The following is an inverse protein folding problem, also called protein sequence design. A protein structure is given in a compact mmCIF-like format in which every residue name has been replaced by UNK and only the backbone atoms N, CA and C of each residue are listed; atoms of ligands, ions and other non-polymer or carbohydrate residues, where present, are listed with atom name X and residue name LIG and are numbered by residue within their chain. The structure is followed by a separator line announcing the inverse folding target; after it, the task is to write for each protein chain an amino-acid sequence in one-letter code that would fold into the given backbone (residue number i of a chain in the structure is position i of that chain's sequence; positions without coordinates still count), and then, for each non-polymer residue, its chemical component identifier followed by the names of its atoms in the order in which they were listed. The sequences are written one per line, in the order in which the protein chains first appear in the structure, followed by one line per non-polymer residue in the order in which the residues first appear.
data_IF_727084033661
#
_entry.id   IF_727084033661
#
_cell.length_a   1.000
_cell.length_b   1.000
_cell.length_c   1.000
_cell.angle_alpha   90.00
_cell.angle_beta   90.00
_cell.angle_gamma   90.00
#
_symmetry.space_group_name_H-M   'P 1'
#
loop_
_entity.id
_entity.type
_entity.pdbx_description
1 polymer ?
#
# COMPACT_ATOMS: atom_id res chain seq x y z
N UNK A 1 85.08 16.97 -0.14
CA UNK A 1 83.96 16.48 -1.00
C UNK A 1 82.80 15.52 -0.92
N UNK A 2 81.66 16.50 0.13
CA UNK A 2 80.81 14.77 0.13
C UNK A 2 79.12 15.63 -0.21
N UNK A 3 78.92 14.69 -0.48
CA UNK A 3 78.02 14.08 -1.35
C UNK A 3 76.61 14.88 -0.21
N UNK A 4 75.74 15.17 -0.43
CA UNK A 4 74.26 15.14 -0.14
C UNK A 4 73.13 14.88 -1.08
N UNK A 5 73.02 13.72 -0.29
CA UNK A 5 71.62 13.26 -0.26
C UNK A 5 70.02 14.01 -0.41
N UNK A 6 69.42 14.39 -1.02
CA UNK A 6 68.44 14.75 -0.84
C UNK A 6 67.01 13.87 -0.89
N UNK A 7 66.81 13.61 0.56
CA UNK A 7 65.76 12.61 0.66
C UNK A 7 64.00 13.45 -0.10
N UNK A 8 63.40 13.18 -1.08
CA UNK A 8 62.28 13.99 -0.97
C UNK A 8 61.28 13.28 -0.60
N UNK A 9 60.49 13.94 0.36
CA UNK A 9 59.25 13.33 1.09
C UNK A 9 57.95 13.49 0.17
N UNK A 10 57.44 12.49 -0.19
CA UNK A 10 56.21 12.74 -0.62
C UNK A 10 54.88 12.71 -0.04
N UNK A 11 54.19 13.45 0.40
CA UNK A 11 53.18 13.79 0.97
C UNK A 11 51.88 13.12 0.17
N UNK A 12 51.83 12.21 1.01
CA UNK A 12 49.90 11.66 -0.01
C UNK A 12 49.17 11.88 0.34
N UNK A 13 48.21 12.71 -0.40
CA UNK A 13 47.05 13.32 0.22
C UNK A 13 45.91 12.25 -0.46
N UNK A 14 45.46 11.47 1.03
CA UNK A 14 44.84 10.44 0.63
C UNK A 14 42.99 11.52 0.12
N UNK A 15 42.64 11.27 -0.86
CA UNK A 15 41.30 11.76 -0.85
C UNK A 15 40.78 10.59 -0.34
N UNK A 16 39.57 10.87 0.58
CA UNK A 16 38.62 9.55 1.07
C UNK A 16 37.24 10.69 0.61
N UNK A 17 36.88 9.30 -0.48
CA UNK A 17 35.45 10.19 -1.37
C UNK A 17 34.78 9.38 -0.12
N UNK A 18 33.58 11.05 0.58
CA UNK A 18 32.41 10.26 1.20
C UNK A 18 31.48 10.66 0.04
N UNK A 19 31.44 9.08 0.09
CA UNK A 19 30.37 8.42 -0.61
C UNK A 19 28.64 9.19 0.39
N UNK A 20 28.34 10.18 -0.20
CA UNK A 20 26.98 10.71 0.56
C UNK A 20 25.93 9.78 -0.16
N UNK A 21 25.45 8.81 0.60
CA UNK A 21 24.30 7.62 0.26
C UNK A 21 23.46 8.82 0.20
N UNK A 22 22.60 9.02 -1.19
CA UNK A 22 21.63 9.86 -1.84
C UNK A 22 20.64 8.47 -1.30
N UNK A 23 19.47 9.43 -0.49
CA UNK A 23 18.51 8.19 0.07
C UNK A 23 17.45 8.44 -1.26
N UNK A 24 16.89 6.78 -1.05
CA UNK A 24 16.43 6.63 -2.31
C UNK A 24 14.88 7.08 -2.32
N UNK A 25 14.66 7.63 -3.64
CA UNK A 25 13.42 8.76 -3.92
C UNK A 25 12.38 7.82 -4.04
N UNK A 26 11.21 7.70 -3.27
CA UNK A 26 9.88 6.66 -3.50
C UNK A 26 9.65 7.25 -5.21
N UNK A 27 9.39 5.69 -5.49
CA UNK A 27 8.98 5.91 -7.22
C UNK A 27 7.84 6.05 -7.01
N UNK A 28 6.80 6.81 -7.03
CA UNK A 28 4.91 7.24 -7.72
C UNK A 28 5.07 5.90 -8.18
N UNK A 29 3.72 5.06 -7.64
CA UNK A 29 3.33 4.06 -8.64
C UNK A 29 2.03 4.66 -9.59
N UNK A 30 1.90 4.02 -10.33
CA UNK A 30 0.00 4.13 -11.42
C UNK A 30 -0.74 4.81 -10.35
N UNK A 31 -1.83 5.90 -9.98
CA UNK A 31 -2.00 5.80 -9.12
C UNK A 31 -3.61 5.66 -8.71
N UNK A 32 -4.38 4.76 -10.08
CA UNK A 32 -5.29 4.52 -10.46
C UNK A 32 -5.37 2.81 -10.70
N UNK A 33 -6.39 1.95 -9.91
CA UNK A 33 -6.30 0.93 -10.27
C UNK A 33 -7.02 0.60 -11.32
N UNK A 34 -6.41 0.42 -12.74
CA UNK A 34 -7.00 0.30 -14.11
C UNK A 34 -8.38 0.91 -14.16
N UNK A 35 -7.79 2.61 -13.66
CA UNK A 35 -9.05 3.22 -13.97
C UNK A 35 -10.39 3.30 -13.28
N UNK A 36 -9.92 1.76 -12.43
CA UNK A 36 -11.48 1.81 -11.66
C UNK A 36 -11.66 2.88 -10.69
N UNK A 37 -13.38 2.61 -10.62
CA UNK A 37 -14.34 3.92 -10.09
C UNK A 37 -15.88 3.65 -9.88
N UNK A 38 -15.70 4.14 -8.64
CA UNK A 38 -17.50 3.86 -8.70
C UNK A 38 -18.43 4.89 -9.83
N UNK A 39 -19.21 4.47 -10.45
CA UNK A 39 -20.05 5.41 -11.47
C UNK A 39 -20.93 6.40 -10.64
N UNK A 40 -20.50 7.60 -11.17
CA UNK A 40 -21.37 8.65 -10.85
C UNK A 40 -21.73 9.61 -12.13
N UNK A 41 -23.02 10.44 -11.53
CA UNK A 41 -23.30 11.51 -12.10
C UNK A 41 -23.68 12.67 -11.70
N UNK A 42 -22.64 12.67 -10.68
CA UNK A 42 -22.77 13.78 -9.82
C UNK A 42 -22.02 13.64 -8.73
N UNK A 43 -22.15 14.55 -7.31
CA UNK A 43 -20.95 13.72 -6.25
C UNK A 43 -21.87 12.53 -5.74
N UNK A 44 -21.11 11.44 -5.33
CA UNK A 44 -21.25 10.42 -5.41
C UNK A 44 -20.95 10.09 -3.94
N UNK A 45 -21.90 9.53 -3.05
CA UNK A 45 -22.20 9.25 -2.03
C UNK A 45 -22.36 7.56 -2.06
N UNK A 46 -21.13 7.36 -1.33
CA UNK A 46 -20.31 6.11 -0.77
C UNK A 46 -21.29 5.13 0.79
N UNK A 47 -21.93 4.48 0.25
CA UNK A 47 -22.68 4.23 1.77
C UNK A 47 -21.90 3.00 2.51
N UNK A 48 -21.29 3.55 3.91
CA UNK A 48 -20.18 2.99 4.02
C UNK A 48 -20.67 1.97 5.51
N UNK A 49 -20.80 0.90 5.20
CA UNK A 49 -21.16 -0.42 6.06
C UNK A 49 -20.45 -1.06 7.33
N UNK A 50 -20.46 0.15 8.62
CA UNK A 50 -19.43 -0.26 10.02
C UNK A 50 -20.17 -2.01 10.26
N UNK A 51 -18.84 -2.69 10.13
CA UNK A 51 -18.44 -4.13 10.57
C UNK A 51 -17.25 -4.33 11.57
N UNK A 52 -17.08 -2.67 12.25
CA UNK A 52 -15.22 -3.00 12.71
C UNK A 52 -16.13 -2.73 14.59
N UNK A 53 -14.66 -3.52 15.16
CA UNK A 53 -14.58 -3.58 16.77
C UNK A 53 -14.83 -1.45 16.90
N UNK A 54 -15.26 -1.43 18.23
CA UNK A 54 -15.07 -0.51 18.84
C UNK A 54 -13.79 0.25 19.24
N UNK A 55 -13.02 -0.64 18.90
CA UNK A 55 -11.47 -0.43 18.71
C UNK A 55 -11.20 0.31 17.65
N UNK A 56 -11.31 0.01 16.23
CA UNK A 56 -11.64 0.61 15.01
C UNK A 56 -12.61 1.75 14.66
N UNK A 57 -13.44 2.04 15.12
CA UNK A 57 -14.45 2.76 14.87
C UNK A 57 -13.50 4.07 14.69
N UNK A 58 -13.16 4.70 16.39
CA UNK A 58 -12.98 6.27 15.51
C UNK A 58 -11.63 6.22 14.49
N UNK A 59 -11.31 5.32 13.70
CA UNK A 59 -10.25 5.61 12.69
C UNK A 59 -10.88 5.45 11.72
N UNK A 60 -11.86 4.31 11.31
CA UNK A 60 -12.85 3.91 10.10
C UNK A 60 -13.27 5.51 10.49
N UNK A 61 -14.32 6.50 11.38
CA UNK A 61 -14.56 7.40 11.14
C UNK A 61 -13.65 8.29 10.92
N UNK A 62 -12.30 8.87 10.88
CA UNK A 62 -11.36 9.56 10.61
C UNK A 62 -11.43 9.62 9.48
N UNK A 63 -11.67 8.31 8.67
CA UNK A 63 -10.58 8.43 7.58
C UNK A 63 -11.95 8.29 6.97
N UNK A 64 -12.90 7.93 6.74
CA UNK A 64 -14.17 8.28 6.51
C UNK A 64 -14.72 9.88 6.30
N UNK A 65 -14.74 10.61 7.31
CA UNK A 65 -14.71 12.21 7.02
C UNK A 65 -13.33 12.86 6.32
N UNK A 66 -12.19 12.35 6.33
CA UNK A 66 -11.05 13.10 5.64
C UNK A 66 -11.51 12.90 4.18
N UNK A 67 -11.57 11.29 3.49
CA UNK A 67 -11.61 10.91 1.94
C UNK A 67 -13.03 12.10 1.42
N UNK A 68 -13.93 12.30 2.27
CA UNK A 68 -15.49 12.91 1.97
C UNK A 68 -14.78 14.43 2.09
N UNK A 69 -13.77 15.22 2.66
CA UNK A 69 -13.51 16.61 1.86
C UNK A 69 -12.80 16.21 0.92
N UNK A 70 -13.03 15.35 -0.04
CA UNK A 70 -12.84 15.57 -1.50
C UNK A 70 -14.19 16.31 -2.28
N UNK A 71 -14.37 17.04 -3.40
CA UNK A 71 -15.33 17.25 -3.81
C UNK A 71 -16.30 16.65 -4.68
N UNK A 72 -15.48 15.53 -5.06
CA UNK A 72 -16.44 14.06 -5.64
C UNK A 72 -17.16 12.70 -4.88
N UNK A 73 -16.24 12.92 -3.71
CA UNK A 73 -17.12 11.91 -2.62
C UNK A 73 -17.50 12.09 -1.05
N UNK A 74 -18.10 11.47 -0.82
CA UNK A 74 -19.17 10.90 0.51
C UNK A 74 -19.32 9.84 0.40
N UNK A 75 -18.49 9.85 2.10
CA UNK A 75 -18.59 8.71 2.33
C UNK A 75 -19.91 8.69 3.10
N UNK A 76 -20.70 7.52 3.41
CA UNK A 76 -21.86 7.99 4.60
C UNK A 76 -22.44 6.44 5.58
N UNK A 77 -21.37 7.05 6.98
CA UNK A 77 -21.46 5.67 7.50
C UNK A 77 -23.02 5.19 7.82
N UNK A 78 -22.91 3.95 7.96
CA UNK A 78 -23.84 3.35 7.95
C UNK A 78 -24.06 2.45 8.68
N UNK A 79 -24.85 1.45 9.42
CA UNK A 79 -25.39 0.46 10.18
C UNK A 79 -24.19 -0.73 9.82
N UNK A 80 -23.44 -1.41 9.68
CA UNK A 80 -22.94 -2.81 8.81
C UNK A 80 -23.90 -3.57 8.68
N UNK A 81 -23.92 -4.56 7.55
CA UNK A 81 -24.79 -5.55 7.17
C UNK A 81 -23.83 -7.00 7.13
N UNK A 82 -22.99 -7.18 7.63
CA UNK A 82 -22.14 -8.76 7.55
C UNK A 82 -21.67 -8.06 8.76
N UNK A 83 -21.30 -9.47 9.34
CA UNK A 83 -20.15 -9.71 10.45
C UNK A 83 -18.89 -9.43 10.37
N UNK A 84 -18.21 -8.71 11.09
CA UNK A 84 -16.83 -8.84 11.11
C UNK A 84 -15.66 -9.84 10.87
N UNK A 85 -16.07 -11.19 10.52
CA UNK A 85 -15.30 -12.50 10.40
C UNK A 85 -15.91 -12.96 9.19
N UNK A 86 -17.32 -12.66 8.54
CA UNK A 86 -17.62 -12.83 6.87
C UNK A 86 -16.78 -11.70 6.33
N UNK A 87 -17.21 -10.64 6.69
CA UNK A 87 -17.22 -9.61 5.54
C UNK A 87 -17.59 -10.01 4.38
N UNK A 88 -18.94 -9.83 4.17
CA UNK A 88 -19.87 -10.35 2.90
C UNK A 88 -19.63 -8.77 1.93
N UNK A 89 -19.70 -8.55 0.98
CA UNK A 89 -20.11 -7.83 0.10
C UNK A 89 -21.26 -7.57 0.09
N UNK A 90 -21.55 -6.12 -0.04
CA UNK A 90 -23.17 -5.93 -0.54
C UNK A 90 -23.17 -5.00 -1.85
N UNK A 91 -23.97 -4.80 -2.56
CA UNK A 91 -24.34 -4.51 -3.87
C UNK A 91 -24.46 -2.78 -3.26
N UNK A 92 -23.66 -2.04 -4.18
CA UNK A 92 -23.89 -0.39 -3.87
C UNK A 92 -23.31 0.14 -2.36
N UNK A 93 -22.36 -0.70 -2.14
CA UNK A 93 -21.98 -0.02 -0.61
C UNK A 93 -20.22 -0.55 -0.81
N UNK A 94 -19.85 0.15 0.55
CA UNK A 94 -18.09 -0.60 1.09
C UNK A 94 -19.04 -1.33 2.31
N UNK A 95 -18.24 -2.36 2.66
CA UNK A 95 -18.47 -2.93 3.77
C UNK A 95 -16.91 -3.02 4.36
N UNK A 96 -17.01 -1.96 5.51
CA UNK A 96 -15.28 -2.17 5.85
C UNK A 96 -15.61 -2.90 7.68
N UNK A 97 -14.67 -4.09 7.99
CA UNK A 97 -14.92 -4.92 8.88
C UNK A 97 -13.48 -5.51 9.57
N UNK A 98 -13.85 -5.41 10.45
CA UNK A 98 -11.87 -5.86 11.95
C UNK A 98 -12.53 -7.25 12.20
N UNK A 99 -11.96 -8.44 11.93
CA UNK A 99 -11.69 -9.48 12.84
C UNK A 99 -10.12 -9.70 12.79
N UNK A 100 -9.87 -11.42 13.66
CA UNK A 100 -8.56 -12.11 13.65
C UNK A 100 -8.91 -12.77 12.71
N UNK A 101 -8.17 -12.33 11.26
CA UNK A 101 -8.05 -13.18 10.17
C UNK A 101 -6.86 -14.46 10.23
N UNK A 102 -6.22 -14.23 11.11
CA UNK A 102 -4.92 -15.04 10.87
C UNK A 102 -3.74 -14.44 10.47
N UNK A 103 -2.90 -15.18 10.29
CA UNK A 103 -1.24 -14.81 9.71
C UNK A 103 -1.13 -14.42 8.04
N UNK A 104 -1.96 -13.60 7.85
CA UNK A 104 -2.20 -13.49 6.41
C UNK A 104 -1.10 -12.70 5.48
N UNK A 105 -0.25 -12.36 5.97
CA UNK A 105 0.91 -10.99 5.77
C UNK A 105 0.06 -10.17 5.10
N UNK A 106 -1.17 -9.51 5.58
CA UNK A 106 -1.80 -8.21 5.40
C UNK A 106 -2.21 -7.68 6.68
N UNK A 107 -2.16 -6.17 6.81
CA UNK A 107 -2.96 -5.61 7.76
C UNK A 107 -3.62 -5.42 7.72
N UNK A 108 -4.36 -4.30 6.30
CA UNK A 108 -6.13 -4.40 5.49
C UNK A 108 -6.24 -4.88 4.16
N UNK A 109 -7.12 -5.37 4.00
CA UNK A 109 -7.50 -5.76 2.53
C UNK A 109 -8.32 -5.29 2.19
N UNK A 110 -8.51 -5.02 0.27
CA UNK A 110 -9.49 -3.85 0.09
C UNK A 110 -10.05 -5.20 -1.34
N UNK A 111 -10.75 -5.26 -1.59
CA UNK A 111 -11.42 -6.43 -2.54
C UNK A 111 -12.64 -5.72 -3.07
N UNK A 112 -12.29 -4.85 -4.33
CA UNK A 112 -13.49 -4.14 -5.30
C UNK A 112 -14.36 -5.36 -6.58
N UNK A 113 -15.32 -4.87 -6.59
CA UNK A 113 -16.04 -5.73 -7.58
C UNK A 113 -16.65 -4.98 -8.57
N UNK A 114 -16.04 -5.17 -9.96
CA UNK A 114 -16.08 -4.26 -11.13
C UNK A 114 -17.14 -5.20 -12.70
N UNK A 115 -17.68 -3.83 -13.16
CA UNK A 115 -18.25 -4.22 -14.80
C UNK A 115 -17.55 -3.25 -15.52
N UNK A 116 -16.28 -3.98 -15.74
CA UNK A 116 -15.71 -2.99 -16.66
C UNK A 116 -14.89 -2.34 -16.10
N UNK A 117 -14.71 -1.26 -15.88
CA UNK A 117 -14.26 -0.01 -14.88
C UNK A 117 -14.59 0.56 -14.08
N UNK A 118 -16.16 0.20 -13.95
CA UNK A 118 -17.15 0.72 -13.03
C UNK A 118 -17.29 -0.36 -11.27
N UNK A 119 -16.65 0.01 -10.36
CA UNK A 119 -16.89 -0.75 -9.02
C UNK A 119 -18.48 -0.44 -8.73
N UNK A 120 -18.95 -1.62 -8.58
CA UNK A 120 -20.38 -1.70 -8.13
C UNK A 120 -20.52 -1.96 -6.11
N UNK A 121 -19.32 -2.61 -5.74
CA UNK A 121 -19.35 -3.11 -4.24
C UNK A 121 -17.81 -3.05 -4.13
N UNK A 122 -17.37 -3.08 -2.51
CA UNK A 122 -16.37 -3.08 -2.45
C UNK A 122 -16.31 -4.02 -0.49
N UNK A 123 -15.39 -4.99 -0.22
CA UNK A 123 -15.04 -5.05 1.36
C UNK A 123 -13.65 -4.77 1.52
N UNK A 124 -13.65 -4.00 2.79
CA UNK A 124 -12.11 -3.86 3.94
C UNK A 124 -11.91 -4.96 4.74
N UNK A 125 -11.23 -5.47 4.70
CA UNK A 125 -10.56 -6.46 5.96
C UNK A 125 -9.67 -5.62 6.85
N UNK A 126 -9.63 -5.48 7.75
CA UNK A 126 -8.57 -4.93 9.44
C UNK A 126 -8.34 -6.32 10.04
N UNK A 127 -6.89 -6.43 10.08
CA UNK A 127 -6.55 -7.77 10.26
C UNK A 127 -6.54 -8.03 12.22
N UNK A 128 -7.28 -7.68 12.39
CA UNK A 128 -6.79 -7.79 14.37
C UNK A 128 -5.40 -8.86 14.71
N UNK A 129 -5.59 -9.63 14.02
CA UNK A 129 -4.22 -10.84 14.10
C UNK A 129 -2.67 -9.57 14.77
N UNK A 130 -2.23 -8.85 13.79
CA UNK A 130 -1.30 -8.03 13.78
C UNK A 130 -1.78 -6.90 14.57
N UNK A 131 -2.66 -6.30 14.59
CA UNK A 131 -2.98 -5.53 15.77
C UNK A 131 -3.10 -5.53 17.01
N UNK A 132 -3.28 -7.04 17.61
CA UNK A 132 -2.91 -7.49 18.74
C UNK A 132 -1.20 -7.43 18.88
N UNK A 133 -0.60 -7.40 18.10
CA UNK A 133 1.16 -7.40 18.27
C UNK A 133 1.30 -5.45 18.73
N UNK A 134 2.66 -5.91 19.68
CA UNK A 134 2.87 -4.58 19.94
C UNK A 134 3.43 -3.79 18.85
N UNK A 135 3.83 -4.08 17.85
CA UNK A 135 4.73 -3.58 16.66
C UNK A 135 3.39 -2.34 15.90
N UNK A 136 2.18 -3.15 15.81
CA UNK A 136 1.36 -2.30 14.89
C UNK A 136 0.18 -1.89 15.76
N UNK A 137 0.14 -2.12 17.24
CA UNK A 137 -1.00 -1.94 18.08
C UNK A 137 -0.79 -0.65 18.68
N UNK A 138 -0.94 0.59 17.55
CA UNK A 138 -0.70 2.14 17.98
C UNK A 138 -1.84 2.66 17.27
N UNK A 139 -2.14 3.74 17.35
CA UNK A 139 -2.58 5.01 16.75
C UNK A 139 -2.27 5.10 15.20
N UNK A 140 -1.12 4.78 15.09
CA UNK A 140 -0.40 5.88 13.90
C UNK A 140 -0.57 4.21 12.88
N UNK A 141 -0.43 3.27 12.98
CA UNK A 141 -0.67 2.45 12.06
C UNK A 141 -2.15 1.74 11.87
N UNK A 142 -3.66 1.73 12.82
CA UNK A 142 -4.01 2.15 12.74
C UNK A 142 -5.00 2.94 11.87
N UNK A 143 -4.83 4.05 11.95
CA UNK A 143 -5.18 5.70 11.12
C UNK A 143 -4.60 5.02 9.75
N UNK A 144 -3.18 5.07 9.46
CA UNK A 144 -3.10 4.89 8.23
C UNK A 144 -3.49 3.53 7.46
N UNK A 145 -3.81 2.59 8.02
CA UNK A 145 -4.56 1.11 7.12
C UNK A 145 -5.79 1.57 7.33
N UNK A 146 -7.05 2.12 7.96
CA UNK A 146 -7.85 2.42 7.91
C UNK A 146 -8.04 3.57 6.58
N UNK A 147 -7.44 4.49 6.50
CA UNK A 147 -7.29 5.40 5.47
C UNK A 147 -6.64 4.84 4.45
N UNK A 148 -5.50 4.06 4.38
CA UNK A 148 -5.09 3.42 3.13
C UNK A 148 -6.32 2.57 2.32
N UNK A 149 -6.83 1.66 3.15
CA UNK A 149 -8.07 0.48 2.41
C UNK A 149 -9.48 1.59 1.91
N UNK A 150 -9.68 2.20 2.87
CA UNK A 150 -10.61 3.40 2.34
C UNK A 150 -9.92 4.16 0.66
N UNK A 151 -9.10 4.61 0.44
CA UNK A 151 -8.80 4.89 -0.75
C UNK A 151 -8.65 3.71 -1.73
N UNK A 152 -8.28 3.09 -1.36
CA UNK A 152 -8.34 2.09 -2.22
C UNK A 152 -9.50 0.92 -2.77
N UNK A 153 -10.69 0.94 -1.78
CA UNK A 153 -11.94 1.28 -2.32
C UNK A 153 -12.71 2.04 -2.81
N UNK A 154 -11.79 3.24 -3.09
CA UNK A 154 -12.33 4.46 -4.04
C UNK A 154 -11.48 4.23 -5.45
N UNK A 155 -10.52 3.41 -5.78
CA UNK A 155 -10.31 2.66 -7.30
C UNK A 155 -8.42 3.78 -6.78
N UNK A 156 -7.88 3.99 -5.90
CA UNK A 156 -6.92 4.70 -6.00
C UNK A 156 -6.19 3.58 -5.51
N UNK A 157 -4.65 3.53 -6.62
CA UNK A 157 -3.57 2.51 -5.95
C UNK A 157 -2.45 2.91 -4.66
N UNK A 158 -2.14 2.05 -4.60
CA UNK A 158 -0.93 2.57 -3.23
C UNK A 158 0.42 3.29 -4.31
N UNK A 159 0.32 4.77 -3.23
CA UNK A 159 1.40 5.38 -3.99
C UNK A 159 2.94 5.01 -3.90
N UNK A 160 3.34 3.81 -3.23
CA UNK A 160 4.49 3.06 -2.69
C UNK A 160 4.65 2.48 -2.60
N UNK A 161 4.78 1.23 -2.30
CA UNK A 161 5.06 -0.30 -1.14
C UNK A 161 6.59 -0.45 -0.80
N UNK A 162 7.54 0.63 -0.89
CA UNK A 162 8.57 -0.07 0.07
C UNK A 162 8.29 0.55 1.58
N UNK A 163 8.57 -0.43 2.32
CA UNK A 163 8.08 0.07 3.45
C UNK A 163 9.44 0.80 4.60
N UNK A 164 10.56 0.91 4.12
CA UNK A 164 11.41 1.12 4.85
C UNK A 164 12.20 2.66 3.88
N UNK A 165 11.52 2.73 2.80
CA UNK A 165 11.97 4.32 2.41
C UNK A 165 11.63 5.59 3.06
N UNK A 166 11.34 6.51 2.67
CA UNK A 166 10.81 8.04 3.72
C UNK A 166 9.38 7.80 3.06
N UNK A 167 8.80 8.45 4.12
CA UNK A 167 7.39 8.62 4.31
C UNK A 167 7.47 9.71 3.44
N UNK A 168 6.59 9.91 2.06
CA UNK A 168 5.80 10.63 1.27
C UNK A 168 4.51 11.98 1.62
N UNK A 169 4.10 11.44 2.90
CA UNK A 169 3.35 12.25 3.96
C UNK A 169 1.99 11.45 3.07
N UNK A 170 1.32 10.68 2.75
CA UNK A 170 0.41 9.72 2.42
C UNK A 170 -0.11 9.13 2.82
N UNK A 171 -1.38 8.34 3.56
CA UNK A 171 -1.44 7.33 3.86
C UNK A 171 -1.35 5.94 2.58
N UNK A 172 -1.50 6.74 1.64
CA UNK A 172 -1.13 5.61 0.24
C UNK A 172 0.51 5.18 0.44
N UNK A 173 0.88 5.47 1.36
CA UNK A 173 2.22 5.00 1.11
C UNK A 173 2.59 4.13 1.89
N UNK A 174 3.29 3.13 1.89
CA UNK A 174 3.85 2.12 3.01
C UNK A 174 4.76 2.25 3.92
N UNK A 175 4.54 2.16 4.98
CA UNK A 175 5.47 2.75 6.11
C UNK A 175 5.77 1.92 7.14
N UNK A 176 6.83 1.21 7.68
CA UNK A 176 6.88 1.27 8.99
C UNK A 176 7.06 1.98 10.37
N UNK A 177 7.01 3.20 9.99
CA UNK A 177 6.93 4.23 11.05
C UNK A 177 5.84 5.37 10.49
N UNK A 178 4.54 4.83 10.41
CA UNK A 178 3.22 6.04 10.08
C UNK A 178 3.26 7.32 10.40
N UNK A 179 3.76 7.52 11.73
CA UNK A 179 3.86 8.53 12.10
C UNK A 179 4.61 9.39 11.68
N UNK A 180 6.11 8.71 11.41
CA UNK A 180 7.69 9.68 11.42
C UNK A 180 7.92 9.90 12.41
N UNK A 181 7.55 9.41 14.04
CA UNK A 181 8.22 10.01 14.84
C UNK A 181 9.59 9.06 15.03
N UNK A 182 9.47 8.09 14.56
CA UNK A 182 11.26 7.34 15.01
C UNK A 182 12.25 7.79 14.21
N UNK A 183 12.13 8.05 13.34
CA UNK A 183 12.69 8.63 11.77
C UNK A 183 13.26 8.08 11.16
N UNK A 184 12.67 6.45 10.88
CA UNK A 184 13.34 5.35 10.62
C UNK A 184 12.96 5.70 8.98
N UNK A 185 11.85 6.57 9.01
CA UNK A 185 11.54 6.79 7.28
C UNK A 185 11.01 8.26 7.14
N UNK A 186 12.04 8.98 7.72
CA UNK A 186 11.99 10.72 7.59
C UNK A 186 11.18 11.31 8.71
N UNK A 187 10.95 12.53 8.57
CA UNK A 187 9.78 13.14 9.39
C UNK A 187 8.27 13.36 8.91
N UNK A 188 7.79 13.01 7.80
CA UNK A 188 6.59 13.10 7.31
C UNK A 188 5.51 11.99 7.63
N UNK A 189 4.39 12.48 8.08
CA UNK A 189 3.19 11.49 8.30
C UNK A 189 2.31 10.88 7.79
N UNK A 190 2.57 9.33 7.39
CA UNK A 190 1.52 8.79 6.45
C UNK A 190 0.06 8.52 7.35
N UNK A 191 -0.38 9.37 8.08
CA UNK A 191 -1.36 9.05 8.96
C UNK A 191 -2.73 9.29 8.18
N UNK A 192 -2.24 10.73 6.91
CA UNK A 192 -3.58 11.46 6.67
C UNK A 192 -3.69 11.14 5.21
N UNK A 193 -4.36 12.18 4.52
CA UNK A 193 -4.04 11.85 2.83
C UNK A 193 -3.60 12.99 2.64
N UNK A 194 -3.01 13.07 1.47
CA UNK A 194 -2.26 13.81 0.97
C UNK A 194 -2.92 14.65 -0.01
N UNK A 195 -2.53 16.37 -0.52
CA UNK A 195 -2.89 16.61 -1.88
C UNK A 195 -2.68 16.02 -2.85
N UNK A 196 -1.82 15.24 -3.26
CA UNK A 196 -1.59 14.25 -4.81
C UNK A 196 -2.50 13.30 -4.38
N UNK A 197 -3.15 12.56 -3.34
CA UNK A 197 -3.76 11.56 -3.31
C UNK A 197 -5.38 12.41 -3.81
N UNK A 198 -5.81 13.28 -3.03
CA UNK A 198 -6.95 14.37 -4.15
C UNK A 198 -6.74 14.32 -5.44
N UNK A 199 -5.52 15.04 -5.90
CA UNK A 199 -5.17 14.85 -7.03
C UNK A 199 -5.74 14.19 -7.99
N UNK A 200 -5.33 12.84 -7.26
CA UNK A 200 -5.16 11.43 -8.20
C UNK A 200 -7.26 11.29 -8.48
N UNK A 201 -7.77 11.69 -7.28
CA UNK A 201 -9.30 11.03 -7.06
C UNK A 201 -10.08 12.23 -8.16
N UNK A 202 -9.25 13.62 -8.19
CA UNK A 202 -9.96 14.54 -8.97
C UNK A 202 -9.72 13.85 -10.51
N UNK A 203 -8.62 13.24 -10.91
CA UNK A 203 -8.29 12.59 -12.45
C UNK A 203 -9.15 11.39 -12.29
N UNK A 204 -9.30 10.46 -11.60
CA UNK A 204 -10.49 9.51 -11.46
C UNK A 204 -11.85 10.07 -11.59
N UNK A 205 -12.26 11.17 -11.01
CA UNK A 205 -13.72 11.21 -10.91
C UNK A 205 -14.05 13.03 -11.82
N UNK A 206 -13.30 13.44 -12.37
CA UNK A 206 -13.90 14.54 -12.98
C UNK A 206 -14.41 14.52 -14.04
N UNK A 207 -14.41 13.07 -14.63
CA UNK A 207 -15.44 12.98 -15.41
C UNK A 207 -16.58 11.51 -15.01
N UNK A 208 -17.87 12.58 -15.15
CA UNK A 208 -19.34 12.06 -14.71
C UNK A 208 -19.65 10.56 -16.11
N UNK A 209 -20.12 9.64 -15.21
CA UNK A 209 -20.67 8.34 -16.44
C UNK A 209 -21.47 8.53 -16.88
N UNK A 210 -21.48 9.35 -18.27
CA UNK A 210 -22.38 9.84 -19.25
C UNK A 210 -23.67 8.46 -19.60
N UNK A 211 -23.25 7.20 -19.24
CA UNK A 211 -23.91 6.11 -19.51
C UNK A 211 -24.53 5.53 -17.89
N UNK A 212 -25.67 6.14 -17.53
CA UNK A 212 -26.78 5.50 -17.03
C UNK A 212 -26.19 4.07 -16.52
N UNK A 213 -25.64 3.77 -15.73
CA UNK A 213 -25.58 2.56 -15.06
C UNK A 213 -26.94 2.56 -14.13
N UNK A 214 -27.77 1.73 -14.77
CA UNK A 214 -29.03 1.45 -13.94
C UNK A 214 -28.72 0.63 -13.28
N UNK A 215 -27.98 0.65 -12.64
CA UNK A 215 -27.89 -0.24 -11.31
C UNK A 215 -28.88 -1.74 -10.86
N UNK A 216 -29.27 -1.90 -12.16
CA UNK A 216 -30.32 -3.36 -11.99
C UNK A 216 -29.19 -4.17 -11.66
N UNK A 217 -29.60 -4.81 -10.44
CA UNK A 217 -28.79 -6.12 -9.98
C UNK A 217 -28.35 -7.14 -11.50
N UNK A 218 -26.70 -6.72 -11.51
CA UNK A 218 -26.19 -7.29 -12.70
C UNK A 218 -26.62 -9.04 -12.23
N UNK A 219 -27.33 -9.48 -13.56
CA UNK A 219 -27.18 -10.48 -13.48
C UNK A 219 -26.03 -11.72 -12.75
N UNK A 220 -26.01 -12.38 -12.44
CA UNK A 220 -25.09 -12.83 -11.36
C UNK A 220 -23.59 -13.40 -13.02
N UNK A 221 -22.84 -12.11 -12.66
CA UNK A 221 -21.49 -12.42 -13.27
C UNK A 221 -20.95 -13.41 -12.58
N UNK A 222 -20.34 -14.50 -13.57
CA UNK A 222 -19.96 -15.76 -13.78
C UNK A 222 -18.49 -15.35 -13.32
N UNK A 223 -17.89 -14.58 -13.02
CA UNK A 223 -16.90 -14.35 -12.58
C UNK A 223 -16.25 -12.79 -12.61
N UNK A 224 -16.66 -11.85 -11.10
CA UNK A 224 -16.35 -10.70 -10.81
C UNK A 224 -14.70 -10.77 -10.75
N UNK A 225 -14.72 -9.91 -11.37
CA UNK A 225 -12.91 -9.35 -11.41
C UNK A 225 -12.66 -8.62 -9.96
N UNK A 226 -12.05 -9.86 -9.15
CA UNK A 226 -11.71 -8.92 -7.96
C UNK A 226 -10.83 -8.30 -7.80
N UNK A 227 -10.29 -6.98 -7.62
CA UNK A 227 -9.08 -6.18 -7.84
C UNK A 227 -8.50 -6.42 -6.00
N UNK A 228 -7.70 -7.04 -5.78
CA UNK A 228 -7.20 -6.88 -4.26
C UNK A 228 -5.93 -6.02 -3.95
N UNK A 229 -5.59 -4.95 -2.65
CA UNK A 229 -4.82 -4.35 -2.35
C UNK A 229 -4.68 -4.95 -1.13
N UNK A 230 -3.80 -4.93 -0.67
CA UNK A 230 -2.93 -5.01 0.79
C UNK A 230 -1.93 -4.54 0.74
N UNK A 231 -1.26 -4.06 2.12
CA UNK A 231 -0.09 -3.85 3.04
C UNK A 231 0.73 -4.96 3.30
N UNK A 232 0.92 -5.47 2.32
CA UNK A 232 2.20 -6.53 3.09
C UNK A 232 3.56 -6.40 3.58
N UNK A 233 3.37 -7.07 4.59
CA UNK A 233 3.96 -7.07 6.20
C UNK A 233 5.81 -7.18 5.31
N UNK A 234 6.24 -6.74 6.80
CA UNK A 234 8.10 -6.67 6.21
C UNK A 234 8.94 -7.97 6.24
N UNK A 235 8.06 -9.10 6.70
CA UNK A 235 8.41 -10.91 6.82
C UNK A 235 7.98 -11.46 5.39
N UNK A 236 6.96 -10.52 4.77
CA UNK A 236 7.24 -11.02 3.27
C UNK A 236 8.00 -10.46 2.15
N UNK A 237 9.05 -9.56 2.56
CA UNK A 237 9.91 -9.02 2.30
C UNK A 237 11.51 -10.27 2.50
N UNK A 238 11.14 -10.39 3.97
CA UNK A 238 12.62 -11.35 4.32
C UNK A 238 12.62 -12.64 3.92
N UNK A 239 11.64 -13.16 3.54
CA UNK A 239 11.15 -14.41 2.65
C UNK A 239 11.64 -14.21 1.36
N UNK A 240 11.11 -13.07 0.59
CA UNK A 240 11.40 -13.27 -0.99
C UNK A 240 12.74 -13.10 -1.29
N UNK A 241 13.70 -12.13 -0.36
CA UNK A 241 15.11 -11.46 -0.61
C UNK A 241 15.76 -12.88 -0.25
N UNK A 242 15.35 -13.63 1.38
CA UNK A 242 15.76 -15.01 1.29
C UNK A 242 15.89 -16.06 0.35
N UNK A 243 14.33 -16.42 0.17
CA UNK A 243 14.77 -17.26 -1.15
C UNK A 243 15.31 -16.92 -2.25
N UNK A 244 15.86 -16.04 -3.01
CA UNK A 244 16.41 -15.23 -3.58
C UNK A 244 17.81 -15.70 -3.43
N UNK A 245 17.95 -14.73 -2.60
CA UNK A 245 19.50 -15.13 -1.62
C UNK A 245 20.33 -16.50 -1.43
N UNK A 246 19.13 -17.72 -1.48
CA UNK A 246 19.32 -19.17 -1.40
C UNK A 246 19.37 -19.99 -2.34
N UNK A 247 18.77 -19.30 -3.86
CA UNK A 247 18.86 -19.74 -5.34
C UNK A 247 19.56 -19.21 -5.78
N UNK A 248 20.42 -17.84 -5.15
CA UNK A 248 21.73 -17.36 -5.92
C UNK A 248 23.02 -18.40 -5.26
N UNK A 249 23.11 -18.46 -3.87
CA UNK A 249 24.27 -19.35 -3.29
C UNK A 249 24.07 -20.47 -4.08
N UNK A 250 22.57 -21.52 -4.20
CA UNK A 250 22.60 -22.67 -4.80
C UNK A 250 23.48 -22.68 -6.33
N UNK A 251 23.11 -21.70 -7.10
CA UNK A 251 23.73 -21.82 -8.36
C UNK A 251 24.99 -21.55 -8.40
N UNK A 252 25.43 -20.84 -7.62
CA UNK A 252 27.01 -20.46 -7.29
C UNK A 252 27.93 -21.83 -7.15
N UNK A 253 27.36 -22.55 -6.68
CA UNK A 253 27.78 -24.01 -6.44
C UNK A 253 27.97 -25.20 -7.04
N UNK A 254 27.62 -24.46 -8.78
CA UNK A 254 27.77 -25.82 -9.22
C UNK A 254 29.16 -25.58 -10.15
N UNK A 255 29.99 -26.65 -9.69
CA UNK A 255 31.62 -26.05 -10.44
C UNK A 255 31.33 -26.31 -11.75
N UNK A 256 32.35 -26.06 -12.87
CA UNK A 256 32.42 -25.90 -14.49
C UNK A 256 32.69 -27.46 -15.12
N UNK A 257 31.63 -27.93 -15.30
CA UNK A 257 32.22 -29.28 -15.96
C UNK A 257 33.52 -29.24 -16.83
N UNK A 258 34.57 -29.68 -16.85
CA UNK A 258 35.78 -30.07 -17.20
C UNK A 258 35.23 -30.76 -18.30
N UNK A 259 35.23 -29.88 -19.79
CA UNK A 259 35.25 -30.75 -21.07
C UNK A 259 36.31 -31.82 -20.86
N UNK A 260 36.33 -33.38 -21.30
CA UNK A 260 37.31 -33.76 -21.71
C UNK A 260 37.58 -34.21 -22.97
N UNK A 261 38.47 -33.24 -23.95
CA UNK A 261 38.46 -33.32 -25.24
C UNK A 261 39.44 -35.11 -25.23
N UNK A 262 39.05 -35.44 -26.45
CA UNK A 262 39.65 -36.85 -26.95
C UNK A 262 40.36 -36.42 -28.35
N UNK A 263 41.24 -36.92 -28.20
CA UNK A 263 42.16 -36.78 -29.46
C UNK A 263 42.37 -37.70 -30.28
N UNK A 264 41.93 -38.33 -31.02
CA UNK A 264 42.00 -39.43 -32.24
C UNK A 264 42.85 -39.11 -33.08
#
# INVERSE_FOLDING_TARGET
MKLLTKVAAHCGVAFAALVAAVPASASLLPQSWNGYHWAHTGNLAIMLGNNVSATWTPYVTAAAAAWSTDKYIDYIPTAGSTTGSTCAAMYGTVQICSSNYGATNWLGWTTVWTSGTSIYQATIKLNDYYFNNAKYNNAAFRQQVACQEMGNALGLQDADRIYTNLNIGSCMDYSNDPSGTKGTNGTLSNVGISATDFSHLDDIYAVLDTTQLIYTKPGAFTNPQSVAGGVPEPSSWAMIVGGFGALGMAMRRRKPVTAVAFAG
#
